data_IF_298177823179
#
_entry.id   IF_298177823179
#
_cell.length_a   1.000
_cell.length_b   1.000
_cell.length_c   1.000
_cell.angle_alpha   90.00
_cell.angle_beta   90.00
_cell.angle_gamma   90.00
#
_symmetry.space_group_name_H-M   'P 1'
#
loop_
_entity.id
_entity.type
_entity.pdbx_description
1 polymer ?
#
# COMPACT_ATOMS: atom_id res chain seq x y z
N UNK A 1 -6.06 17.84 30.13
CA UNK A 1 -5.58 17.62 28.46
C UNK A 1 -6.07 16.64 28.06
N UNK A 2 -6.32 17.01 26.81
CA UNK A 2 -6.71 15.81 26.23
C UNK A 2 -5.91 14.48 25.89
N UNK A 3 -6.38 13.23 26.53
CA UNK A 3 -6.03 11.89 26.04
C UNK A 3 -6.09 11.49 24.53
N UNK A 4 -5.18 11.02 23.48
CA UNK A 4 -5.57 10.26 22.24
C UNK A 4 -5.06 8.78 22.19
N UNK A 5 -6.04 7.74 21.88
CA UNK A 5 -5.62 6.69 21.67
C UNK A 5 -6.37 6.28 19.94
N UNK A 6 -5.27 6.57 19.12
CA UNK A 6 -5.28 6.05 18.06
C UNK A 6 -5.88 4.85 17.42
N UNK A 7 -6.37 4.66 15.90
CA UNK A 7 -6.57 3.25 15.83
C UNK A 7 -5.49 2.29 15.74
N UNK A 8 -5.77 1.15 15.80
CA UNK A 8 -4.30 -0.13 15.84
C UNK A 8 -3.73 -0.34 14.54
N UNK A 9 -2.10 -0.17 14.72
CA UNK A 9 -1.95 -0.76 13.42
C UNK A 9 -2.22 -1.50 12.64
N UNK A 10 -2.04 -1.35 10.83
CA UNK A 10 -2.81 -2.34 10.45
C UNK A 10 -1.72 -2.56 8.79
N UNK A 11 -1.65 -4.12 8.26
CA UNK A 11 -1.06 -4.46 7.45
C UNK A 11 -1.51 -5.32 6.30
N UNK A 12 -1.46 -4.95 4.81
CA UNK A 12 -1.56 -4.76 3.91
C UNK A 12 -0.68 -5.21 2.77
N UNK A 13 -1.38 -5.69 1.64
CA UNK A 13 -0.36 -6.15 0.75
C UNK A 13 0.17 -5.21 -0.43
N UNK A 14 -1.00 -4.30 -0.98
CA UNK A 14 -0.88 -3.00 -1.49
C UNK A 14 -1.62 -2.25 -1.43
N UNK A 15 -0.56 -1.05 -2.02
CA UNK A 15 -0.83 0.77 -1.66
C UNK A 15 -2.09 1.64 -1.76
N UNK A 16 -2.25 0.49 -2.87
CA UNK A 16 -4.03 0.88 -3.12
C UNK A 16 -4.76 0.08 -2.26
N UNK A 17 -4.72 -0.60 -1.21
CA UNK A 17 -5.29 -1.03 -0.03
C UNK A 17 -5.14 -0.08 1.63
N UNK A 18 -4.14 1.04 1.21
CA UNK A 18 -4.42 1.17 2.27
C UNK A 18 -5.22 2.20 3.01
N UNK A 19 -5.94 2.19 3.93
CA UNK A 19 -7.18 2.71 4.70
C UNK A 19 -7.02 4.43 4.31
N UNK A 20 -8.00 4.75 4.09
CA UNK A 20 -8.36 6.17 4.07
C UNK A 20 -8.40 6.65 5.18
N UNK A 21 -7.27 8.03 5.42
CA UNK A 21 -7.61 8.88 6.98
C UNK A 21 -9.22 8.93 7.19
N UNK A 22 -9.36 8.35 8.56
CA UNK A 22 -10.42 8.57 9.15
C UNK A 22 -9.85 9.51 10.18
N UNK A 23 -10.31 10.37 10.80
CA UNK A 23 -10.05 10.96 11.93
C UNK A 23 -11.61 10.28 13.51
N UNK A 24 -12.31 10.00 12.72
CA UNK A 24 -13.46 9.45 13.70
C UNK A 24 -13.12 8.17 14.09
N UNK A 25 -11.98 7.36 14.19
CA UNK A 25 -11.62 6.31 14.29
C UNK A 25 -11.04 6.29 15.56
N UNK A 26 -10.08 8.00 16.01
CA UNK A 26 -9.39 8.39 17.06
C UNK A 26 -10.45 8.66 18.24
N UNK A 27 -10.03 7.85 19.26
CA UNK A 27 -10.83 8.20 20.62
C UNK A 27 -9.97 9.12 21.21
N UNK A 28 -11.11 10.00 21.67
CA UNK A 28 -10.35 11.15 22.90
C UNK A 28 -11.09 11.05 24.64
N UNK A 29 -10.66 11.52 25.73
CA UNK A 29 -11.06 12.11 26.53
C UNK A 29 -9.91 13.63 26.76
N UNK A 30 -11.27 14.29 27.74
CA UNK A 30 -10.32 15.41 28.45
C UNK A 30 -10.88 15.11 29.90
N UNK A 31 -10.33 15.75 30.66
CA UNK A 31 -10.47 16.20 32.69
C UNK A 31 -11.20 17.21 32.65
N UNK A 32 -11.31 18.40 31.17
CA UNK A 32 -12.33 19.20 32.09
C UNK A 32 -13.28 19.16 30.93
N UNK A 33 -14.24 18.79 30.32
CA UNK A 33 -15.53 18.73 29.26
C UNK A 33 -14.58 19.80 28.47
N UNK A 34 -15.82 19.36 27.59
CA UNK A 34 -15.97 20.01 26.13
C UNK A 34 -15.39 19.36 24.66
N UNK A 35 -15.85 20.26 23.65
CA UNK A 35 -15.27 19.80 22.28
C UNK A 35 -14.10 19.33 22.29
N UNK A 36 -13.17 18.13 21.87
CA UNK A 36 -12.01 17.93 21.42
C UNK A 36 -12.22 17.57 19.68
N UNK A 37 -11.34 18.30 19.35
CA UNK A 37 -11.12 18.43 17.87
C UNK A 37 -10.03 17.79 17.29
N UNK A 38 -10.35 16.31 16.86
CA UNK A 38 -9.25 15.78 15.91
C UNK A 38 -8.81 16.15 14.45
N UNK A 39 -7.91 16.29 14.29
CA UNK A 39 -7.38 16.40 12.93
C UNK A 39 -6.21 15.41 12.03
N UNK A 40 -6.02 15.16 10.97
CA UNK A 40 -4.65 14.53 10.54
C UNK A 40 -3.63 15.68 10.48
N UNK A 41 -2.36 15.45 10.78
CA UNK A 41 -1.52 15.86 11.19
C UNK A 41 -0.70 15.82 9.95
N UNK A 42 -0.38 14.62 9.79
CA UNK A 42 0.30 14.29 8.32
C UNK A 42 0.66 12.98 8.19
N UNK A 43 1.44 12.22 7.10
CA UNK A 43 1.66 11.14 6.75
C UNK A 43 3.43 10.74 6.21
N UNK A 44 3.46 9.77 6.85
CA UNK A 44 5.65 9.34 6.23
C UNK A 44 5.85 8.00 6.19
N UNK A 45 6.18 8.21 5.30
CA UNK A 45 6.59 6.74 4.64
C UNK A 45 7.87 6.58 4.72
N UNK A 46 8.81 5.36 5.21
CA UNK A 46 9.73 4.74 5.59
C UNK A 46 10.24 3.60 4.76
N UNK A 47 11.32 3.18 4.80
CA UNK A 47 11.47 1.77 4.25
C UNK A 47 11.09 1.47 3.58
N UNK A 48 10.58 2.04 2.16
CA UNK A 48 10.25 1.90 1.32
C UNK A 48 11.43 1.29 -0.09
N UNK A 49 10.94 0.34 -0.41
CA UNK A 49 11.75 -0.77 -1.33
C UNK A 49 11.23 -0.89 -2.78
N UNK A 50 9.68 -0.76 -2.85
CA UNK A 50 9.43 -0.63 -4.03
C UNK A 50 7.84 0.25 -3.81
N UNK A 51 7.29 0.04 -4.66
CA UNK A 51 5.65 0.75 -4.79
C UNK A 51 4.66 0.34 -4.22
N UNK A 52 4.62 -1.12 -3.64
CA UNK A 52 3.79 -1.91 -2.41
C UNK A 52 4.39 -2.61 -1.77
N UNK A 53 6.09 -2.15 -1.20
CA UNK A 53 6.62 -2.21 0.03
C UNK A 53 7.39 -1.58 0.69
N UNK A 54 6.46 -0.58 1.57
CA UNK A 54 7.03 0.51 2.93
C UNK A 54 6.32 0.35 4.21
N UNK A 55 7.05 1.02 5.33
CA UNK A 55 5.81 1.85 6.56
C UNK A 55 5.62 2.81 6.34
N UNK A 56 4.28 3.09 6.57
CA UNK A 56 3.88 4.19 7.01
C UNK A 56 3.11 4.67 8.16
N UNK A 57 3.42 5.68 8.81
CA UNK A 57 2.99 6.50 10.08
C UNK A 57 2.55 7.67 9.55
N UNK A 58 1.06 7.22 10.06
CA UNK A 58 -0.41 8.59 10.26
C UNK A 58 0.06 9.02 11.53
N UNK A 59 -0.20 10.51 11.45
CA UNK A 59 0.09 11.16 12.75
C UNK A 59 -1.56 11.77 13.20
N UNK A 60 -2.10 11.78 14.27
CA UNK A 60 -3.11 12.65 14.17
C UNK A 60 -3.15 13.34 15.17
N UNK A 61 -3.86 14.61 15.44
CA UNK A 61 -3.74 15.36 16.56
C UNK A 61 -4.72 15.77 17.19
N UNK A 62 -4.98 16.26 18.77
CA UNK A 62 -6.13 16.59 18.92
C UNK A 62 -6.03 17.92 19.82
N UNK A 63 -6.93 18.89 19.87
CA UNK A 63 -6.78 20.27 20.53
C UNK A 63 -8.51 20.15 21.15
N UNK A 64 -7.92 20.44 22.35
CA UNK A 64 -8.76 21.01 23.43
C UNK A 64 -9.65 22.50 23.25
N UNK A 65 -10.61 22.51 24.07
CA UNK A 65 -11.13 23.86 23.93
C UNK A 65 -10.29 25.46 24.64
N UNK A 66 -9.10 24.80 25.35
CA UNK A 66 -8.22 25.56 26.09
C UNK A 66 -7.03 25.69 25.19
N UNK A 67 -6.99 24.94 24.42
CA UNK A 67 -5.62 24.89 23.35
C UNK A 67 -4.51 23.91 23.51
N UNK A 68 -4.93 23.42 24.57
CA UNK A 68 -4.13 21.79 24.59
C UNK A 68 -4.25 21.17 23.81
N UNK A 69 -2.73 20.15 23.43
CA UNK A 69 -3.35 19.49 22.12
C UNK A 69 -2.12 18.13 22.70
N UNK A 70 -2.75 17.40 21.89
CA UNK A 70 -1.54 16.20 21.92
C UNK A 70 -1.67 15.20 20.96
N UNK A 71 -0.78 13.87 20.56
CA UNK A 71 -0.41 13.58 19.32
C UNK A 71 -0.65 12.14 19.75
N UNK A 72 -0.93 11.47 18.43
CA UNK A 72 -1.16 9.78 18.57
C UNK A 72 -0.95 9.02 17.45
N UNK A 73 0.03 8.22 16.62
CA UNK A 73 0.23 7.58 15.03
C UNK A 73 -0.42 6.56 15.08
N UNK A 74 -0.74 5.70 13.84
CA UNK A 74 -1.26 4.62 13.84
C UNK A 74 0.05 4.24 12.75
N UNK A 75 0.35 3.15 12.86
CA UNK A 75 1.28 2.51 11.76
C UNK A 75 0.87 1.70 10.68
N UNK A 76 0.98 2.21 9.76
CA UNK A 76 0.32 1.22 8.62
C UNK A 76 1.47 -0.28 8.01
N UNK A 77 1.27 -0.75 7.50
CA UNK A 77 2.61 -1.70 6.94
C UNK A 77 2.03 -1.88 5.51
N UNK A 78 2.74 -1.34 4.45
CA UNK A 78 2.15 -1.93 2.58
C UNK A 78 3.56 -3.14 2.25
N UNK A 79 3.12 -4.57 2.66
CA UNK A 79 4.08 -5.26 2.22
C UNK A 79 4.22 -6.51 1.05
N UNK A 80 3.72 -6.31 -0.10
CA UNK A 80 3.76 -7.10 -1.10
C UNK A 80 4.94 -8.30 -1.20
N UNK A 81 4.26 -9.64 -0.96
CA UNK A 81 5.03 -11.09 -1.17
C UNK A 81 4.51 -11.88 -1.99
N UNK A 82 3.66 -11.73 -2.70
CA UNK A 82 3.04 -12.59 -3.60
C UNK A 82 3.83 -12.28 -5.08
N UNK A 83 4.56 -13.33 -5.68
CA UNK A 83 5.25 -13.54 -6.61
C UNK A 83 4.24 -13.09 -7.82
N UNK A 84 4.66 -12.72 -9.00
CA UNK A 84 3.39 -12.54 -9.97
C UNK A 84 3.48 -13.71 -10.37
N UNK A 85 2.45 -13.71 -11.49
CA UNK A 85 1.83 -14.93 -12.38
C UNK A 85 1.89 -14.45 -13.67
N UNK A 86 2.46 -15.59 -14.76
CA UNK A 86 3.18 -15.37 -15.72
C UNK A 86 2.31 -16.62 -16.94
N UNK A 87 1.35 -16.51 -17.81
CA UNK A 87 0.80 -17.50 -18.57
C UNK A 87 1.16 -16.97 -19.79
N UNK A 88 2.29 -18.39 -20.60
CA UNK A 88 3.10 -18.54 -21.88
C UNK A 88 1.62 -18.73 -23.01
N UNK A 89 1.72 -18.06 -24.18
CA UNK A 89 1.41 -18.90 -25.21
C UNK A 89 1.12 -20.55 -24.90
N UNK A 90 0.43 -20.84 -26.20
CA UNK A 90 0.08 -22.36 -26.30
C UNK A 90 1.71 -22.56 -27.57
N UNK A 91 1.93 -23.47 -27.03
CA UNK A 91 2.57 -24.84 -27.93
C UNK A 91 2.07 -24.49 -29.47
N UNK A 92 3.63 -24.34 -30.09
CA UNK A 92 2.97 -24.57 -31.47
C UNK A 92 3.86 -25.65 -32.56
N UNK A 93 3.76 -25.84 -33.32
CA UNK A 93 4.68 -26.64 -34.19
C UNK A 93 4.46 -26.91 -35.67
N UNK A 94 5.94 -26.58 -35.95
CA UNK A 94 5.91 -26.29 -37.65
C UNK A 94 6.68 -27.39 -37.97
N UNK A 95 6.67 -27.35 -39.35
CA UNK A 95 6.87 -28.62 -40.00
C UNK A 95 8.68 -27.95 -40.91
N UNK A 96 9.27 -26.85 -40.86
CA UNK A 96 10.12 -26.39 -40.97
C UNK A 96 10.86 -25.25 -40.30
N UNK A 97 11.97 -24.76 -39.94
CA UNK A 97 12.70 -23.66 -39.48
C UNK A 97 12.67 -22.05 -39.82
N UNK A 98 12.22 -21.77 -41.26
CA UNK A 98 11.71 -21.02 -41.25
C UNK A 98 10.16 -20.33 -41.38
N UNK A 99 9.36 -21.54 -40.49
CA UNK A 99 8.10 -21.45 -40.06
C UNK A 99 7.88 -20.75 -38.89
N UNK A 100 8.73 -20.99 -38.25
CA UNK A 100 9.03 -20.53 -36.70
C UNK A 100 8.54 -18.90 -36.72
N UNK A 101 7.52 -18.62 -35.77
CA UNK A 101 7.41 -16.87 -36.14
C UNK A 101 7.99 -16.40 -35.36
N UNK A 102 8.58 -15.35 -35.27
CA UNK A 102 9.10 -14.09 -34.67
C UNK A 102 8.44 -14.26 -33.23
N UNK A 103 9.50 -13.96 -32.14
CA UNK A 103 9.23 -14.03 -30.99
C UNK A 103 8.37 -12.67 -30.19
N UNK A 104 6.84 -13.17 -29.79
CA UNK A 104 6.27 -11.57 -29.52
C UNK A 104 5.83 -11.86 -28.18
N UNK A 105 6.47 -11.18 -27.66
CA UNK A 105 6.05 -10.72 -26.52
C UNK A 105 4.68 -10.58 -25.97
N UNK A 106 3.88 -9.81 -26.23
CA UNK A 106 2.64 -9.64 -26.40
C UNK A 106 1.45 -10.18 -26.58
N UNK A 107 1.88 -11.81 -26.53
CA UNK A 107 0.83 -13.14 -26.50
C UNK A 107 1.32 -13.76 -24.97
N UNK A 108 2.37 -13.35 -24.04
CA UNK A 108 2.67 -13.78 -22.48
C UNK A 108 1.90 -12.77 -22.12
N UNK A 109 0.71 -13.12 -20.83
CA UNK A 109 -0.27 -12.35 -20.13
C UNK A 109 0.50 -12.46 -18.81
N UNK A 110 0.87 -11.19 -18.25
CA UNK A 110 0.93 -11.53 -16.89
C UNK A 110 0.01 -10.84 -15.66
N UNK A 111 0.30 -11.41 -14.46
CA UNK A 111 -0.52 -10.47 -13.49
C UNK A 111 -0.31 -10.59 -11.87
N UNK A 112 -0.27 -9.66 -11.42
CA UNK A 112 -0.05 -9.46 -10.04
C UNK A 112 -1.25 -8.95 -9.09
N UNK A 113 -1.36 -9.28 -7.82
CA UNK A 113 -2.01 -8.98 -6.75
C UNK A 113 -2.36 -7.45 -6.76
N UNK A 114 -1.19 -6.99 -6.93
CA UNK A 114 -1.38 -5.40 -6.55
C UNK A 114 -1.39 -4.48 -7.57
N UNK A 115 -1.28 -5.04 -8.99
CA UNK A 115 -1.57 -4.88 -10.34
C UNK A 115 0.26 -4.60 -10.61
N UNK A 116 0.18 -3.18 -11.50
CA UNK A 116 1.31 -2.96 -11.72
C UNK A 116 1.74 -3.78 -13.30
N UNK A 117 2.95 -2.93 -13.84
CA UNK A 117 3.25 -3.56 -14.82
C UNK A 117 4.40 -4.73 -14.41
N UNK A 118 4.27 -5.79 -14.66
CA UNK A 118 5.05 -6.92 -14.47
C UNK A 118 6.05 -6.98 -15.88
N UNK A 119 7.10 -6.37 -16.17
CA UNK A 119 8.26 -6.78 -17.38
C UNK A 119 8.59 -7.94 -17.91
N UNK A 120 8.09 -8.12 -19.11
CA UNK A 120 8.64 -9.43 -20.09
C UNK A 120 10.15 -9.21 -20.26
N UNK A 121 10.98 -10.00 -19.99
CA UNK A 121 12.31 -9.97 -20.70
C UNK A 121 12.52 -11.10 -21.12
N UNK A 122 13.09 -11.08 -22.61
CA UNK A 122 13.34 -12.57 -23.58
C UNK A 122 14.95 -12.37 -23.06
N UNK A 123 15.40 -13.75 -22.21
CA UNK A 123 16.95 -13.70 -22.25
C UNK A 123 17.53 -14.81 -23.62
N UNK A 124 18.31 -14.67 -23.98
CA UNK A 124 19.19 -15.01 -24.98
C UNK A 124 20.10 -15.54 -24.29
N UNK A 125 20.51 -17.27 -24.36
CA UNK A 125 21.33 -17.83 -23.77
C UNK A 125 22.42 -18.45 -25.20
#
# INVERSE_FOLDING_TARGET
>A
MPTLTCPAGVSVSCASEVPPVNTGSVTTTDNCGGIVTVTHDGDAITNQTCANRFTLTRTYRATDACGNSATCTQVITVNDVTAPTITCPANITVSCANEVPPVNTATVATADNCGGVVTVTRRVM
#
